data_IF_835370226234
#
_entry.id   IF_835370226234
#
_cell.length_a   1.000
_cell.length_b   1.000
_cell.length_c   1.000
_cell.angle_alpha   90.00
_cell.angle_beta   90.00
_cell.angle_gamma   90.00
#
_symmetry.space_group_name_H-M   'P 1'
#
loop_
_entity.id
_entity.type
_entity.pdbx_description
1 polymer ?
#
# COMPACT_ATOMS: atom_id res chain seq x y z
N UNK A 1 17.37 -108.31 -10.78
CA UNK A 1 16.66 -107.81 -11.86
C UNK A 1 16.65 -105.68 -12.34
N UNK A 2 17.08 -105.95 -13.20
CA UNK A 2 17.57 -104.53 -14.16
C UNK A 2 16.40 -104.69 -14.73
N UNK A 3 15.73 -103.05 -15.20
CA UNK A 3 14.34 -103.21 -16.09
C UNK A 3 13.26 -102.19 -15.55
N UNK A 4 12.53 -101.65 -16.48
CA UNK A 4 11.36 -101.66 -16.28
C UNK A 4 9.98 -102.40 -15.87
N UNK A 5 9.96 -102.55 -14.67
CA UNK A 5 8.69 -103.30 -14.35
C UNK A 5 7.29 -102.41 -14.31
N UNK A 6 6.38 -103.62 -15.38
CA UNK A 6 5.37 -103.33 -15.76
C UNK A 6 4.39 -104.28 -14.69
N UNK A 7 3.34 -103.61 -13.86
CA UNK A 7 2.36 -103.86 -13.06
C UNK A 7 0.49 -103.53 -14.05
N UNK A 8 -0.05 -103.91 -14.21
CA UNK A 8 -2.01 -103.75 -14.82
C UNK A 8 -1.88 -102.52 -13.76
N UNK A 9 -2.49 -101.66 -14.80
CA UNK A 9 -3.13 -100.33 -14.14
C UNK A 9 -4.48 -100.63 -13.78
N UNK A 10 -4.35 -100.28 -12.13
CA UNK A 10 -5.61 -100.24 -11.36
C UNK A 10 -6.95 -99.78 -11.70
N UNK A 11 -8.53 -99.95 -11.03
CA UNK A 11 -9.68 -98.93 -11.70
C UNK A 11 -9.61 -97.44 -11.23
N UNK A 12 -10.43 -96.90 -11.73
CA UNK A 12 -9.88 -95.60 -11.25
C UNK A 12 -10.83 -94.82 -9.95
N UNK A 13 -11.48 -96.55 -9.71
CA UNK A 13 -12.67 -96.26 -7.96
C UNK A 13 -11.57 -97.21 -7.24
N UNK A 14 -10.39 -97.59 -7.30
CA UNK A 14 -9.79 -98.56 -6.59
C UNK A 14 -9.64 -97.95 -5.46
N UNK A 15 -10.12 -98.79 -4.29
CA UNK A 15 -9.79 -97.92 -2.78
C UNK A 15 -9.10 -99.19 -1.68
N UNK A 16 -8.01 -100.26 -2.31
CA UNK A 16 -7.90 -101.45 -1.66
C UNK A 16 -6.01 -100.96 -1.62
N UNK A 17 -5.63 -102.35 -1.88
CA UNK A 17 -3.77 -102.70 -1.01
C UNK A 17 -3.62 -103.05 -2.90
N UNK A 18 -4.38 -102.32 -3.73
CA UNK A 18 -3.22 -102.54 -5.31
C UNK A 18 -2.04 -102.01 -5.30
N UNK A 19 -1.31 -102.23 -5.65
CA UNK A 19 0.04 -102.09 -6.32
C UNK A 19 -0.58 -100.79 -7.50
N UNK A 20 0.13 -99.62 -6.78
CA UNK A 20 0.02 -98.18 -7.91
C UNK A 20 1.01 -98.32 -8.75
N UNK A 21 0.61 -98.15 -10.44
CA UNK A 21 1.63 -97.99 -11.58
C UNK A 21 1.58 -96.43 -11.39
N UNK A 22 2.48 -95.89 -12.01
CA UNK A 22 2.84 -94.55 -12.46
C UNK A 22 1.55 -94.14 -13.74
N UNK A 23 1.02 -94.86 -14.18
CA UNK A 23 -0.25 -94.74 -15.02
C UNK A 23 -1.64 -94.07 -14.38
N UNK A 24 -1.81 -94.92 -13.16
CA UNK A 24 -2.52 -94.76 -12.23
C UNK A 24 -2.73 -93.39 -11.49
N UNK A 25 -1.39 -93.58 -10.55
CA UNK A 25 -1.18 -91.75 -10.08
C UNK A 25 -1.16 -90.88 -10.99
N UNK A 26 -0.76 -91.20 -12.36
CA UNK A 26 -0.73 -89.96 -13.53
C UNK A 26 -2.07 -89.52 -13.77
N UNK A 27 -3.17 -90.58 -13.76
CA UNK A 27 -4.85 -90.07 -13.91
C UNK A 27 -5.31 -90.05 -12.58
N UNK A 28 -5.00 -90.14 -11.41
CA UNK A 28 -5.65 -89.63 -10.09
C UNK A 28 -4.97 -87.95 -10.10
N UNK A 29 -4.10 -87.75 -10.58
CA UNK A 29 -2.96 -86.22 -10.29
C UNK A 29 -4.13 -85.39 -11.38
N UNK A 30 -4.16 -85.70 -12.59
CA UNK A 30 -4.74 -85.66 -13.39
C UNK A 30 -6.37 -84.95 -12.95
N UNK A 31 -7.20 -85.97 -12.72
CA UNK A 31 -8.65 -85.64 -12.15
C UNK A 31 -8.53 -85.05 -10.46
N UNK A 32 -7.42 -84.90 -10.06
CA UNK A 32 -7.04 -83.79 -8.97
C UNK A 32 -7.13 -82.49 -9.32
N UNK A 33 -5.99 -82.35 -10.56
CA UNK A 33 -6.17 -81.16 -11.25
C UNK A 33 -6.71 -80.78 -12.42
N UNK A 34 -7.67 -81.73 -12.70
CA UNK A 34 -9.06 -81.64 -13.60
C UNK A 34 -10.25 -81.11 -13.22
N UNK A 35 -10.59 -81.17 -11.97
CA UNK A 35 -11.45 -81.01 -11.25
C UNK A 35 -11.37 -79.72 -10.54
N UNK A 36 -10.28 -79.16 -10.83
CA UNK A 36 -10.30 -77.82 -10.15
C UNK A 36 -9.43 -76.41 -10.94
N UNK A 37 -9.59 -76.82 -12.86
CA UNK A 37 -8.81 -75.67 -13.40
C UNK A 37 -9.29 -74.75 -13.52
N UNK A 38 -10.99 -75.10 -13.62
CA UNK A 38 -11.59 -73.22 -13.86
C UNK A 38 -11.39 -72.75 -12.36
N UNK A 39 -11.47 -73.03 -11.33
CA UNK A 39 -10.77 -72.83 -10.29
C UNK A 39 -9.83 -72.18 -9.96
N UNK A 40 -8.44 -72.44 -10.37
CA UNK A 40 -6.79 -72.57 -10.46
C UNK A 40 -7.29 -70.96 -11.38
N UNK A 41 -7.35 -71.47 -12.16
CA UNK A 41 -7.30 -70.12 -13.73
C UNK A 41 -8.41 -69.15 -13.03
N UNK A 42 -9.90 -69.22 -12.03
CA UNK A 42 -10.27 -68.00 -11.47
C UNK A 42 -9.12 -67.33 -10.22
N UNK A 43 -7.99 -68.52 -9.50
CA UNK A 43 -7.39 -67.46 -8.65
C UNK A 43 -6.01 -67.39 -9.28
N UNK A 44 -5.59 -67.44 -10.48
CA UNK A 44 -4.64 -67.28 -11.10
C UNK A 44 -5.32 -65.16 -12.14
N UNK A 45 -6.73 -65.27 -12.29
CA UNK A 45 -7.16 -64.51 -12.68
C UNK A 45 -7.09 -63.01 -11.24
N UNK A 46 -7.71 -63.48 -10.26
CA UNK A 46 -7.52 -63.10 -9.40
C UNK A 46 -6.15 -62.49 -9.15
N UNK A 47 -5.30 -62.92 -8.81
CA UNK A 47 -4.01 -62.51 -8.70
C UNK A 47 -3.64 -61.40 -9.33
N UNK A 48 -3.57 -61.75 -10.59
CA UNK A 48 -3.57 -61.09 -11.70
C UNK A 48 -3.97 -59.78 -11.75
N UNK A 49 -5.48 -59.74 -11.35
CA UNK A 49 -6.24 -58.90 -11.30
C UNK A 49 -6.07 -57.60 -9.96
N UNK A 50 -5.44 -58.50 -8.77
CA UNK A 50 -4.97 -57.90 -8.03
C UNK A 50 -3.00 -57.64 -7.82
N UNK A 51 -2.50 -57.54 -9.14
CA UNK A 51 -1.05 -57.10 -9.65
C UNK A 51 -0.20 -58.23 -8.97
N UNK A 52 -0.25 -59.62 -7.84
CA UNK A 52 0.10 -60.40 -7.72
C UNK A 52 0.77 -59.16 -6.53
N UNK A 53 0.28 -58.64 -5.97
CA UNK A 53 0.88 -57.70 -4.80
C UNK A 53 0.46 -58.39 -3.26
N UNK A 54 1.47 -59.23 -2.50
CA UNK A 54 1.68 -59.67 -1.29
C UNK A 54 0.70 -58.93 -0.55
N UNK A 55 1.18 -57.59 -0.35
CA UNK A 55 0.78 -55.94 0.82
C UNK A 55 -0.96 -55.34 0.03
N UNK A 56 -1.32 -56.01 -0.50
CA UNK A 56 -2.55 -55.71 -1.46
C UNK A 56 -3.14 -54.61 -0.21
N UNK A 57 -3.94 -54.90 0.83
CA UNK A 57 -4.45 -54.48 1.65
C UNK A 57 -3.22 -53.17 2.21
N UNK A 58 -2.37 -53.38 2.83
CA UNK A 58 -1.29 -52.49 3.07
C UNK A 58 -1.25 -51.64 1.66
N UNK A 59 -1.05 -51.23 0.64
CA UNK A 59 -0.93 -50.72 -0.32
C UNK A 59 -1.98 -49.62 -0.96
N UNK A 60 -2.94 -50.20 -0.48
CA UNK A 60 -4.37 -49.63 -0.59
C UNK A 60 -4.74 -48.48 0.27
N UNK A 61 -4.55 -49.33 1.40
CA UNK A 61 -4.61 -48.19 3.00
C UNK A 61 -3.88 -47.03 2.56
N UNK A 62 -2.38 -47.47 2.24
CA UNK A 62 -1.50 -46.15 2.15
C UNK A 62 -1.71 -45.20 1.01
N UNK A 63 -2.61 -45.85 -0.56
CA UNK A 63 -3.05 -45.08 -1.34
C UNK A 63 -3.93 -44.44 -0.73
N UNK A 64 -4.89 -45.07 -0.40
CA UNK A 64 -6.18 -44.35 0.54
C UNK A 64 -5.94 -43.42 1.51
N UNK A 65 -4.58 -43.40 2.58
CA UNK A 65 -3.97 -42.32 3.76
C UNK A 65 -3.55 -41.40 2.86
N UNK A 66 -3.14 -41.21 1.51
CA UNK A 66 -2.51 -40.01 0.76
C UNK A 66 -4.05 -39.31 0.58
N UNK A 67 -4.92 -39.51 0.13
CA UNK A 67 -5.99 -39.06 0.03
C UNK A 67 -6.08 -37.69 0.89
N UNK A 68 -6.69 -36.69 0.35
CA UNK A 68 -6.86 -35.43 1.14
C UNK A 68 -8.29 -36.20 1.82
N UNK A 69 -8.61 -36.05 2.92
CA UNK A 69 -10.24 -35.74 3.32
C UNK A 69 -10.89 -35.08 2.79
N UNK A 70 -12.24 -35.94 2.94
CA UNK A 70 -13.48 -35.29 2.16
C UNK A 70 -13.49 -34.00 3.08
N UNK A 71 -13.74 -32.70 2.18
CA UNK A 71 -14.14 -31.04 2.50
C UNK A 71 -14.42 -30.33 2.14
N UNK A 72 -15.12 -29.39 2.12
CA UNK A 72 -16.51 -28.45 1.02
C UNK A 72 -15.83 -27.61 0.82
N UNK A 73 -14.20 -27.06 1.90
CA UNK A 73 -13.47 -25.99 0.85
C UNK A 73 -12.37 -26.86 0.22
N UNK A 74 -11.78 -27.87 0.39
CA UNK A 74 -11.03 -28.02 -0.12
C UNK A 74 -10.90 -28.74 -1.69
N UNK A 75 -12.59 -29.17 -1.39
CA UNK A 75 -13.15 -29.96 -2.44
C UNK A 75 -13.43 -28.63 -3.89
N UNK A 76 -13.70 -27.86 -3.17
CA UNK A 76 -13.92 -26.03 -3.58
C UNK A 76 -13.01 -25.40 -4.65
N UNK A 77 -11.59 -25.74 -3.42
CA UNK A 77 -10.30 -25.53 -4.38
C UNK A 77 -9.75 -25.89 -5.22
N UNK A 78 -9.82 -27.26 -5.14
CA UNK A 78 -9.00 -27.96 -5.84
C UNK A 78 -9.57 -28.40 -7.17
N UNK A 79 -10.84 -27.79 -7.82
CA UNK A 79 -11.39 -27.69 -9.06
C UNK A 79 -11.07 -26.90 -9.99
N UNK A 80 -10.89 -25.51 -9.15
CA UNK A 80 -10.61 -24.08 -9.22
C UNK A 80 -9.44 -24.16 -10.52
N UNK A 81 -9.49 -23.15 -11.40
CA UNK A 81 -8.37 -22.61 -12.19
C UNK A 81 -7.64 -21.44 -11.34
N UNK A 82 -6.49 -21.07 -11.95
CA UNK A 82 -6.14 -19.99 -10.73
C UNK A 82 -6.71 -18.81 -10.85
N UNK A 83 -7.15 -18.58 -12.00
CA UNK A 83 -8.22 -16.83 -11.99
C UNK A 83 -9.95 -17.63 -10.90
N UNK A 84 -10.26 -18.58 -11.06
CA UNK A 84 -10.92 -19.47 -10.43
C UNK A 84 -10.87 -19.58 -8.67
N UNK A 85 -9.75 -19.95 -8.56
CA UNK A 85 -9.17 -19.01 -6.88
C UNK A 85 -9.04 -17.78 -6.69
N UNK A 86 -8.23 -17.08 -7.26
CA UNK A 86 -8.04 -15.73 -7.38
C UNK A 86 -9.78 -14.93 -6.86
N UNK A 87 -10.93 -15.68 -7.35
CA UNK A 87 -12.10 -14.76 -7.05
C UNK A 87 -12.65 -15.65 -6.04
N UNK A 88 -12.59 -16.89 -5.92
CA UNK A 88 -12.99 -17.29 -4.38
C UNK A 88 -12.39 -16.65 -3.00
N UNK A 89 -11.18 -16.42 -2.93
CA UNK A 89 -10.83 -16.13 -2.07
C UNK A 89 -11.00 -14.64 -1.76
N UNK A 90 -11.49 -14.12 -3.17
CA UNK A 90 -11.65 -12.22 -3.20
C UNK A 90 -10.58 -11.44 -3.04
N UNK A 91 -9.59 -11.97 -4.17
CA UNK A 91 -8.02 -11.48 -4.19
C UNK A 91 -8.11 -10.08 -4.81
N UNK A 92 -9.09 -10.68 -6.11
CA UNK A 92 -8.82 -9.49 -7.14
C UNK A 92 -9.68 -8.80 -6.15
N UNK A 93 -10.46 -8.61 -5.75
CA UNK A 93 -11.25 -7.23 -4.76
C UNK A 93 -10.64 -6.95 -3.87
N UNK A 94 -9.89 -7.35 -3.30
CA UNK A 94 -8.80 -6.74 -2.12
C UNK A 94 -7.86 -5.93 -2.98
N UNK A 95 -7.11 -6.77 -3.83
CA UNK A 95 -6.15 -6.11 -4.73
C UNK A 95 -7.02 -4.34 -5.45
N UNK A 96 -7.93 -4.55 -5.87
CA UNK A 96 -8.88 -3.81 -6.09
C UNK A 96 -9.52 -2.18 -5.65
N UNK A 97 -9.80 -2.57 -4.46
CA UNK A 97 -10.19 -1.96 -3.30
C UNK A 97 -8.52 -1.31 -2.61
N UNK A 98 -7.32 -1.88 -2.92
CA UNK A 98 -6.26 -1.51 -2.30
C UNK A 98 -5.53 -0.83 -3.45
N UNK A 99 -5.84 -0.62 -4.61
CA UNK A 99 -4.84 -0.15 -5.22
C UNK A 99 -5.02 1.34 -5.88
N UNK A 100 -5.62 1.93 -4.84
CA UNK A 100 -5.17 3.82 -4.64
C UNK A 100 -5.11 3.68 -2.90
N UNK A 101 -4.93 2.80 -2.32
CA UNK A 101 -4.43 2.87 -0.64
C UNK A 101 -2.84 2.72 -0.65
N UNK A 102 -2.39 1.89 -1.58
CA UNK A 102 -1.20 1.46 -1.03
C UNK A 102 -0.11 1.89 -2.84
N UNK A 103 0.79 2.60 -2.49
CA UNK A 103 2.08 3.11 -3.51
C UNK A 103 2.64 1.64 -3.42
N UNK A 104 3.16 1.38 -4.85
CA UNK A 104 3.69 -0.01 -5.82
C UNK A 104 4.80 -0.21 -4.68
N UNK A 105 5.58 0.08 -3.70
CA UNK A 105 6.24 -0.76 -2.66
C UNK A 105 6.07 -0.39 -1.43
N UNK A 106 4.87 -0.65 -0.81
CA UNK A 106 4.67 -0.36 0.89
C UNK A 106 3.52 -0.78 1.79
N UNK A 107 4.29 -0.88 3.29
CA UNK A 107 3.07 -1.56 3.75
C UNK A 107 1.95 -0.64 4.01
N UNK A 108 0.99 -1.27 4.54
CA UNK A 108 -0.50 0.17 4.25
C UNK A 108 -0.18 0.59 5.97
N UNK A 109 -0.89 2.05 5.98
CA UNK A 109 -1.05 3.01 7.01
C UNK A 109 -0.09 3.66 7.26
N UNK A 110 0.41 4.59 6.37
CA UNK A 110 1.02 6.03 6.81
C UNK A 110 -0.40 6.84 5.91
N UNK A 111 -1.69 6.72 6.63
CA UNK A 111 -2.30 7.59 6.98
C UNK A 111 -1.64 9.20 7.06
N UNK A 112 -1.99 10.10 6.31
CA UNK A 112 -2.24 11.44 5.97
C UNK A 112 -0.60 12.05 6.60
N UNK A 113 0.76 11.72 6.05
CA UNK A 113 1.81 12.12 5.83
C UNK A 113 1.88 12.89 4.54
N UNK A 114 1.10 14.30 4.52
CA UNK A 114 1.44 14.95 3.54
C UNK A 114 3.36 15.56 3.42
N UNK A 115 3.53 14.51 2.24
CA UNK A 115 4.93 14.78 2.00
C UNK A 115 5.24 15.83 0.84
N UNK A 116 6.04 16.49 1.47
CA UNK A 116 7.03 18.05 0.06
C UNK A 116 6.68 17.27 -1.46
N UNK A 117 5.96 17.62 -1.98
CA UNK A 117 6.64 17.23 -3.81
C UNK A 117 7.81 17.79 -3.92
N UNK A 118 8.81 18.41 -3.31
CA UNK A 118 9.91 18.74 -3.29
C UNK A 118 9.69 20.74 -3.97
N UNK A 119 10.39 21.72 -4.94
CA UNK A 119 10.54 22.43 -5.50
C UNK A 119 9.00 22.26 -6.52
N UNK A 120 7.87 23.33 -6.62
CA UNK A 120 7.10 23.43 -6.92
C UNK A 120 6.97 25.33 -8.11
N UNK A 121 7.24 25.02 -8.87
CA UNK A 121 7.13 26.83 -9.61
C UNK A 121 6.07 27.69 -8.95
N UNK A 122 5.99 28.77 -9.41
CA UNK A 122 4.59 29.68 -8.82
C UNK A 122 3.88 29.59 -9.67
N UNK A 123 2.36 29.23 -9.76
CA UNK A 123 1.37 29.24 -11.00
C UNK A 123 0.92 30.77 -11.21
N UNK A 124 1.02 31.05 -12.25
CA UNK A 124 0.99 32.58 -12.52
C UNK A 124 -0.49 32.64 -13.90
N UNK A 125 -0.63 33.58 -14.32
CA UNK A 125 -1.81 34.04 -15.00
C UNK A 125 -3.09 33.08 -14.65
N UNK A 126 -3.61 32.74 -15.51
CA UNK A 126 -5.00 31.87 -14.95
C UNK A 126 -4.32 29.91 -14.82
N UNK A 127 -3.09 30.16 -14.58
CA UNK A 127 -3.03 27.85 -14.62
C UNK A 127 -3.13 27.77 -13.20
N UNK A 128 -3.52 26.64 -13.51
CA UNK A 128 -3.78 26.10 -12.46
C UNK A 128 -3.33 24.76 -11.80
N UNK A 129 -3.34 24.79 -10.71
CA UNK A 129 -2.76 23.46 -10.12
C UNK A 129 -3.36 22.23 -10.55
N UNK A 130 -2.16 21.43 -11.26
CA UNK A 130 -2.87 19.54 -12.15
C UNK A 130 -3.33 18.44 -11.39
N UNK A 131 -2.78 18.84 -9.71
CA UNK A 131 -2.84 17.62 -8.80
C UNK A 131 -3.92 18.15 -7.98
N UNK A 132 -4.82 17.29 -7.45
CA UNK A 132 -5.96 17.61 -6.87
C UNK A 132 -6.18 17.76 -5.42
N UNK A 133 -7.08 18.12 -4.66
CA UNK A 133 -6.70 18.37 -3.09
C UNK A 133 -5.93 19.03 -2.44
N UNK A 134 -5.09 18.85 -1.54
CA UNK A 134 -4.28 19.22 -0.71
C UNK A 134 -2.72 19.06 -0.77
N UNK A 135 -2.16 20.05 -1.52
CA UNK A 135 -0.20 19.84 -1.68
C UNK A 135 0.61 20.34 -0.92
N UNK A 136 1.35 19.79 -0.59
CA UNK A 136 2.43 20.47 0.48
C UNK A 136 4.04 20.33 -0.98
N UNK A 137 4.79 21.80 -0.91
CA UNK A 137 5.91 21.90 -1.99
C UNK A 137 7.01 22.56 -1.07
N UNK A 138 8.09 22.92 -1.68
CA UNK A 138 9.13 24.04 -1.34
C UNK A 138 9.15 25.04 -2.43
N UNK A 139 9.79 26.09 -2.17
CA UNK A 139 9.86 27.17 -2.56
C UNK A 139 10.90 27.42 -2.31
N UNK A 140 11.72 27.40 -3.64
CA UNK A 140 13.45 27.69 -3.87
C UNK A 140 13.65 28.49 -4.83
N UNK A 141 13.77 29.19 -4.93
CA UNK A 141 14.34 30.46 -5.77
C UNK A 141 13.39 30.68 -7.33
N UNK A 142 11.77 30.04 -6.98
CA UNK A 142 10.97 29.57 -7.97
C UNK A 142 9.43 30.54 -8.42
N UNK A 143 10.24 31.75 -8.24
CA UNK A 143 8.73 32.51 -8.72
C UNK A 143 8.34 33.18 -7.40
N UNK A 144 7.92 32.64 -6.38
CA UNK A 144 6.99 33.08 -5.00
C UNK A 144 8.01 34.37 -4.92
N UNK A 145 7.22 35.10 -3.85
CA UNK A 145 7.20 36.22 -2.96
C UNK A 145 8.48 36.40 -2.31
N UNK A 146 8.63 35.04 -1.49
CA UNK A 146 10.19 34.68 -0.82
C UNK A 146 10.58 33.61 -2.24
N UNK A 147 12.29 34.16 -1.44
CA UNK A 147 13.09 33.01 -2.19
C UNK A 147 13.08 31.47 -1.75
N UNK A 148 12.99 31.54 -0.25
CA UNK A 148 12.83 30.03 0.17
C UNK A 148 11.94 30.28 1.21
N UNK A 149 11.08 28.39 0.93
CA UNK A 149 9.79 28.70 1.89
C UNK A 149 8.98 27.44 1.58
N UNK A 150 7.79 26.95 2.14
CA UNK A 150 7.00 26.00 1.78
C UNK A 150 5.79 26.72 1.51
N UNK A 151 5.36 25.84 0.45
CA UNK A 151 3.98 26.00 -0.19
C UNK A 151 2.59 25.01 0.14
N UNK A 152 1.96 25.40 1.04
CA UNK A 152 0.32 24.34 1.15
C UNK A 152 -0.65 25.14 0.21
N UNK A 153 -0.52 24.44 -1.25
CA UNK A 153 -1.31 24.63 -1.69
C UNK A 153 -3.05 23.71 -1.79
N UNK A 154 -4.10 24.28 -2.02
CA UNK A 154 -5.19 24.02 -2.32
C UNK A 154 -5.67 23.95 -3.41
N UNK A 155 -6.34 23.05 -4.93
CA UNK A 155 -7.15 22.56 -5.53
C UNK A 155 -8.27 21.97 -5.67
N UNK A 156 -9.18 22.55 -6.27
CA UNK A 156 -10.76 21.84 -6.10
C UNK A 156 -11.70 22.64 -7.46
N UNK A 157 -12.81 23.21 -7.31
CA UNK A 157 -13.48 23.84 -7.90
C UNK A 157 -12.79 25.33 -8.46
N UNK A 158 -12.21 26.24 -7.41
CA UNK A 158 -11.26 26.63 -7.43
C UNK A 158 -9.94 26.35 -6.20
N UNK A 159 -8.98 27.26 -6.38
CA UNK A 159 -7.51 27.40 -6.31
C UNK A 159 -7.53 27.75 -4.77
N UNK A 160 -6.61 28.07 -4.03
CA UNK A 160 -5.94 28.80 -2.56
C UNK A 160 -4.49 28.31 -2.27
N UNK A 161 -3.72 28.98 -2.25
CA UNK A 161 -2.27 28.63 -1.52
C UNK A 161 -1.98 29.96 -0.32
N UNK A 162 -0.90 29.44 0.08
CA UNK A 162 -0.55 29.97 1.91
C UNK A 162 0.92 29.24 1.92
N UNK A 163 1.84 30.64 1.70
CA UNK A 163 3.10 30.62 1.30
C UNK A 163 3.76 30.63 2.99
N UNK A 164 4.62 30.12 3.44
CA UNK A 164 5.85 30.63 4.68
C UNK A 164 6.57 30.56 4.26
N UNK A 165 7.23 31.39 4.63
CA UNK A 165 8.64 31.91 3.98
C UNK A 165 9.55 31.39 4.95
N UNK A 166 10.64 31.36 4.80
CA UNK A 166 11.62 31.23 5.51
C UNK A 166 12.81 31.87 5.86
N UNK A 167 13.34 32.50 7.38
CA UNK A 167 14.49 33.59 7.37
C UNK A 167 15.53 32.70 7.10
N UNK A 168 16.40 33.54 7.18
CA UNK A 168 17.94 33.60 6.90
C UNK A 168 18.85 33.15 7.86
N UNK A 169 18.11 34.06 9.28
CA UNK A 169 18.30 33.81 10.43
C UNK A 169 17.53 33.56 11.46
N UNK A 170 18.65 32.05 12.06
CA UNK A 170 17.84 31.06 12.88
C UNK A 170 16.82 32.10 14.39
N UNK A 171 15.98 31.43 14.35
CA UNK A 171 14.72 32.18 15.39
C UNK A 171 14.07 33.66 14.82
N UNK A 172 14.68 33.98 13.91
CA UNK A 172 14.09 34.98 13.31
C UNK A 172 12.56 35.01 12.73
N UNK A 173 11.52 36.01 12.55
CA UNK A 173 10.34 35.37 11.32
C UNK A 173 10.67 35.95 10.43
N UNK A 174 9.34 35.36 9.40
CA UNK A 174 9.68 35.07 8.03
C UNK A 174 8.37 35.52 7.70
N UNK A 175 8.17 35.90 6.41
CA UNK A 175 7.06 36.60 6.34
C UNK A 175 6.10 35.27 5.72
N UNK A 176 4.70 35.67 5.53
CA UNK A 176 3.83 34.75 5.03
C UNK A 176 2.75 34.90 3.91
N UNK A 177 2.11 34.64 3.11
CA UNK A 177 1.26 35.14 2.38
C UNK A 177 0.71 34.01 1.85
N UNK A 178 -0.74 34.97 1.17
CA UNK A 178 -2.21 34.38 0.92
C UNK A 178 -2.46 34.42 -0.38
N UNK A 179 -3.02 33.88 -1.27
CA UNK A 179 -3.89 34.00 -2.42
C UNK A 179 -4.54 33.45 -2.96
N UNK A 180 -5.84 33.29 -4.04
CA UNK A 180 -6.55 32.69 -4.36
C UNK A 180 -6.87 32.95 -5.90
N UNK A 181 -7.67 31.75 -6.49
CA UNK A 181 -7.66 31.56 -7.57
C UNK A 181 -9.50 31.08 -8.07
N UNK A 182 -10.45 31.94 -8.45
CA UNK A 182 -11.56 31.63 -8.19
C UNK A 182 -12.28 30.07 -9.65
N UNK A 183 -13.13 29.63 -9.38
CA UNK A 183 -13.27 28.81 -10.27
C UNK A 183 -13.81 29.19 -11.40
N UNK A 184 -12.81 29.86 -12.05
CA UNK A 184 -13.59 29.40 -13.69
C UNK A 184 -12.50 30.04 -14.59
N UNK A 185 -12.46 29.56 -15.88
CA UNK A 185 -11.19 29.47 -16.96
C UNK A 185 -10.68 31.03 -17.08
N UNK A 186 -11.35 31.51 -17.39
CA UNK A 186 -10.45 33.25 -17.14
C UNK A 186 -10.16 34.20 -15.89
N UNK A 187 -10.14 33.36 -14.75
CA UNK A 187 -10.08 33.63 -13.55
C UNK A 187 -8.62 33.65 -13.34
N UNK A 188 -7.66 34.80 -13.17
CA UNK A 188 -6.13 34.69 -12.71
C UNK A 188 -6.66 34.53 -11.47
N UNK A 189 -4.67 33.91 -10.81
CA UNK A 189 -4.65 34.29 -9.44
C UNK A 189 -4.67 35.80 -9.04
N UNK A 190 -5.27 35.78 -7.74
CA UNK A 190 -5.30 37.51 -7.04
C UNK A 190 -3.42 37.20 -6.72
N UNK A 191 -3.59 38.52 -6.40
CA UNK A 191 -1.99 39.01 -6.24
C UNK A 191 -1.85 38.11 -4.72
N UNK A 192 -0.57 38.31 -4.56
CA UNK A 192 -0.34 37.64 -2.99
C UNK A 192 -0.50 38.72 -2.23
N UNK A 193 -1.32 38.20 -1.25
CA UNK A 193 -1.63 38.97 -0.10
C UNK A 193 -0.71 38.67 1.05
N UNK A 194 -0.01 39.67 1.75
CA UNK A 194 1.12 39.18 3.07
C UNK A 194 0.08 39.25 4.34
N UNK A 195 0.88 38.37 4.90
CA UNK A 195 -0.06 37.84 6.50
C UNK A 195 0.53 38.75 7.51
N UNK A 196 0.36 40.08 8.23
CA UNK A 196 0.71 40.93 9.19
C UNK A 196 0.77 40.11 10.55
N UNK A 197 1.78 40.79 11.05
CA UNK A 197 1.94 40.12 13.06
C UNK A 197 2.37 40.66 13.64
N UNK A 198 2.28 40.53 14.91
CA UNK A 198 3.13 41.74 15.97
C UNK A 198 4.81 41.88 15.74
N UNK A 199 5.34 40.90 14.98
CA UNK A 199 6.98 40.57 14.81
C UNK A 199 7.00 40.98 13.10
N UNK A 200 6.03 40.78 11.92
CA UNK A 200 6.25 41.67 10.98
C UNK A 200 5.07 42.68 10.63
N UNK A 201 5.10 43.46 11.04
CA UNK A 201 3.80 44.35 11.47
C UNK A 201 3.84 45.24 9.27
N UNK A 202 2.63 45.44 9.71
CA UNK A 202 2.50 46.27 7.96
C UNK A 202 3.48 47.53 8.13
N UNK A 203 3.58 47.68 6.94
CA UNK A 203 4.88 49.06 7.11
C UNK A 203 4.20 49.92 7.23
N UNK A 204 4.55 50.92 8.41
CA UNK A 204 3.81 51.79 9.18
C UNK A 204 3.57 52.94 8.02
N UNK A 205 2.00 53.29 7.72
CA UNK A 205 1.47 54.70 6.96
C UNK A 205 1.72 55.55 7.85
N UNK A 206 2.43 55.72 8.59
CA UNK A 206 2.78 56.94 9.81
C UNK A 206 3.85 56.73 10.45
N UNK A 207 5.27 56.85 10.10
CA UNK A 207 6.38 56.19 10.51
C UNK A 207 6.64 57.29 11.65
N UNK A 208 7.39 57.08 12.77
CA UNK A 208 7.49 58.00 13.96
C UNK A 208 8.33 59.00 13.48
N UNK A 209 7.94 60.06 13.85
CA UNK A 209 8.64 61.47 13.37
C UNK A 209 7.37 62.04 12.25
N UNK A 210 7.02 61.77 11.49
CA UNK A 210 5.87 62.39 10.64
C UNK A 210 4.91 63.05 11.42
N UNK A 211 4.56 64.26 10.65
CA UNK A 211 3.84 65.21 11.28
C UNK A 211 2.17 64.92 11.11
N UNK A 212 1.38 64.46 12.05
CA UNK A 212 0.34 64.30 12.15
C UNK A 212 -0.95 65.52 12.56
N UNK A 213 -1.53 66.06 11.60
CA UNK A 213 -2.69 66.91 11.78
C UNK A 213 -3.59 66.43 12.93
N UNK A 214 -3.82 66.57 13.48
CA UNK A 214 -4.67 66.29 14.96
C UNK A 214 -5.93 67.39 15.14
N UNK A 215 -7.27 66.96 14.78
CA UNK A 215 -8.72 68.01 15.07
C UNK A 215 -8.86 68.32 16.43
N UNK A 216 -8.09 68.53 17.30
CA UNK A 216 -8.28 68.13 18.75
C UNK A 216 -7.53 69.15 19.60
N UNK A 217 -7.49 69.72 20.87
CA UNK A 217 -6.45 70.43 21.28
C UNK A 217 -5.94 69.17 22.66
N UNK A 218 -6.95 68.28 22.54
CA UNK A 218 -6.22 67.11 23.55
C UNK A 218 -5.17 66.56 22.66
N UNK A 219 -3.90 66.25 23.33
CA UNK A 219 -2.61 65.33 22.59
C UNK A 219 -2.98 63.70 23.15
N UNK A 220 -2.87 62.92 22.09
CA UNK A 220 -2.99 61.76 22.48
C UNK A 220 -2.05 60.99 23.26
N UNK A 221 -2.10 60.01 23.89
CA UNK A 221 -0.70 59.11 24.65
C UNK A 221 -0.47 58.75 23.76
N UNK A 222 0.83 58.74 23.94
CA UNK A 222 2.14 58.27 22.77
C UNK A 222 2.10 59.33 21.85
N UNK A 223 1.62 60.41 21.98
CA UNK A 223 1.99 61.87 20.78
C UNK A 223 2.52 62.96 21.97
N UNK A 224 3.59 63.80 21.28
CA UNK A 224 3.83 65.16 21.22
C UNK A 224 3.20 66.35 20.05
N UNK A 225 2.58 67.24 20.83
CA UNK A 225 2.32 68.50 19.76
C UNK A 225 4.15 68.87 19.60
N UNK A 226 3.91 69.71 18.23
CA UNK A 226 5.18 70.14 17.10
C UNK A 226 5.21 71.82 17.75
N UNK A 227 6.31 71.70 18.81
CA UNK A 227 6.07 73.20 19.49
C UNK A 227 7.86 73.88 19.49
N UNK A 228 8.79 73.07 19.01
CA UNK A 228 10.02 73.48 18.70
C UNK A 228 10.68 72.95 19.78
N UNK A 229 10.31 71.43 20.90
CA UNK A 229 10.74 71.34 21.66
C UNK A 229 11.92 70.04 21.66
N UNK A 230 12.66 69.74 22.32
CA UNK A 230 14.09 69.08 22.57
C UNK A 230 13.61 67.42 22.89
N UNK A 231 14.17 66.90 22.56
CA UNK A 231 14.20 65.44 23.11
C UNK A 231 15.30 64.65 23.66
N UNK A 232 14.98 63.47 24.15
CA UNK A 232 15.62 62.46 24.66
C UNK A 232 16.34 61.39 23.37
N UNK A 233 17.39 61.51 22.95
CA UNK A 233 17.91 60.55 21.38
C UNK A 233 17.77 59.90 21.98
N UNK A 234 18.22 59.16 23.13
CA UNK A 234 18.24 57.61 23.80
C UNK A 234 17.01 56.91 24.13
N UNK A 235 16.22 58.18 24.62
CA UNK A 235 15.13 57.47 25.12
C UNK A 235 13.77 57.13 23.90
N UNK A 236 14.12 58.16 22.73
CA UNK A 236 13.70 58.18 21.32
C UNK A 236 13.94 57.50 20.37
N UNK A 237 15.08 56.64 20.05
CA UNK A 237 15.73 56.45 18.78
C UNK A 237 14.94 56.30 17.60
N UNK A 238 14.20 56.28 17.53
CA UNK A 238 13.49 56.66 16.08
C UNK A 238 13.05 57.88 15.86
N UNK A 239 12.56 58.88 16.76
CA UNK A 239 12.20 60.18 16.72
C UNK A 239 13.53 60.90 16.29
N UNK A 240 14.98 60.14 16.48
CA UNK A 240 16.24 60.67 16.54
C UNK A 240 16.71 60.40 15.09
N UNK A 241 16.39 59.43 14.58
CA UNK A 241 16.86 58.76 13.37
C UNK A 241 15.68 60.48 12.57
N UNK A 242 14.17 60.52 12.82
CA UNK A 242 13.62 61.89 11.95
C UNK A 242 13.92 62.71 11.85
N UNK A 243 14.85 63.32 13.16
CA UNK A 243 15.37 64.93 13.80
C UNK A 243 16.36 64.45 14.65
N UNK A 244 17.48 64.55 13.33
CA UNK A 244 18.68 64.37 14.62
C UNK A 244 19.27 64.87 15.32
N UNK A 245 19.11 66.54 15.31
CA UNK A 245 19.02 67.66 16.08
C UNK A 245 18.69 67.39 17.60
N UNK A 246 17.98 66.62 17.38
CA UNK A 246 17.00 66.79 18.74
C UNK A 246 16.09 67.06 19.23
N UNK A 247 15.44 67.99 18.43
CA UNK A 247 14.72 69.12 18.50
C UNK A 247 13.49 68.28 17.55
N UNK A 248 12.39 68.38 18.09
CA UNK A 248 10.92 68.69 17.18
C UNK A 248 10.64 69.65 16.58
N UNK A 249 10.51 70.02 15.46
CA UNK A 249 9.65 71.40 14.98
C UNK A 249 8.83 71.95 15.09
N UNK A 250 8.62 72.87 15.22
CA UNK A 250 7.24 74.09 15.59
C UNK A 250 6.37 74.63 14.45
N UNK A 251 5.26 73.60 14.00
CA UNK A 251 4.17 73.92 13.21
C UNK A 251 2.74 74.17 13.74
#
# INVERSE_FOLDING_TARGET
FTGTPTTPTPPDDAKGLQTANAEFVRKLIAALVGSVPESLDTLQELADALGNDPNFATTITNMIAGKQPLDDTLTALSGKSIEGLIEYVGLRSTIDKAAGALPAGGTAVAANRLASRGALPALTGTTRGSDGGLIMGEVYNNGYPTQYGNILRLTGTGDGEILIGWSGTNGAPAPAYIRSHRDTADAEWSEWAMLYTTLNPPPDSHPVGAAIAWPSDATPAGYALMQGQSFDKSAYPLLAIAYPSGVIPDM
#
